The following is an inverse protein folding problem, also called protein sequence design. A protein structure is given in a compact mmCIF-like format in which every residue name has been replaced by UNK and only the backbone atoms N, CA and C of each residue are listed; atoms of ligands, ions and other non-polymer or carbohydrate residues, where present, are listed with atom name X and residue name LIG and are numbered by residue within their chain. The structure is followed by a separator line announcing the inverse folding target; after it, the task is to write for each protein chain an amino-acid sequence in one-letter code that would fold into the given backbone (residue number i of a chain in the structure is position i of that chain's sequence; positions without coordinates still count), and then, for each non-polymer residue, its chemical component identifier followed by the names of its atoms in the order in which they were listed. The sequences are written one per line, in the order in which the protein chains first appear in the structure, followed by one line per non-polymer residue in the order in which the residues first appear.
data_IF_426796354615
#
_entry.id   IF_426796354615
#
_cell.length_a   1.000
_cell.length_b   1.000
_cell.length_c   1.000
_cell.angle_alpha   90.00
_cell.angle_beta   90.00
_cell.angle_gamma   90.00
#
_symmetry.space_group_name_H-M   'P 1'
#
loop_
_entity.id
_entity.type
_entity.pdbx_description
1 polymer ?
#
# COMPACT_ATOMS: atom_id res chain seq x y z
N UNK A 1 -1.93 -1.05 -22.94
CA UNK A 1 -1.22 -0.12 -22.15
C UNK A 1 -1.23 -0.86 -20.57
N UNK A 2 -0.47 -1.47 -19.96
CA UNK A 2 -0.08 -1.67 -18.97
C UNK A 2 0.67 -0.74 -17.88
N UNK A 3 -0.05 0.31 -16.96
CA UNK A 3 0.36 1.11 -15.99
C UNK A 3 0.50 0.07 -14.79
N UNK A 4 2.16 0.45 -14.57
CA UNK A 4 2.63 -0.03 -13.00
C UNK A 4 2.24 1.26 -11.55
N UNK A 5 1.43 0.44 -10.62
CA UNK A 5 0.91 1.56 -9.68
C UNK A 5 1.60 0.96 -8.35
N UNK A 6 1.45 1.68 -7.15
CA UNK A 6 1.76 1.01 -5.96
C UNK A 6 0.36 1.37 -5.32
N UNK A 7 -0.40 0.68 -5.00
CA UNK A 7 -1.67 0.65 -4.01
C UNK A 7 -1.05 1.08 -2.85
N UNK A 8 -1.55 1.73 -1.66
CA UNK A 8 -1.33 2.35 -0.94
C UNK A 8 -2.42 1.48 0.46
N UNK A 9 -2.75 0.71 0.96
CA UNK A 9 -3.63 0.98 1.98
C UNK A 9 -3.67 0.31 3.34
N UNK A 10 -4.82 0.71 4.48
CA UNK A 10 -4.22 0.49 5.82
C UNK A 10 -5.56 -0.56 6.11
N UNK A 11 -4.97 -1.79 6.67
CA UNK A 11 -6.64 -2.84 7.17
C UNK A 11 -6.23 -2.61 8.64
N UNK A 12 -7.74 -2.69 9.09
CA UNK A 12 -7.36 -3.03 10.78
C UNK A 12 -7.69 -4.63 11.03
N UNK A 13 -7.63 -5.42 11.97
CA UNK A 13 -7.94 -6.48 12.43
C UNK A 13 -9.48 -6.63 12.23
N UNK A 14 -10.39 -6.00 12.16
CA UNK A 14 -11.56 -6.42 11.37
C UNK A 14 -11.77 -7.01 10.19
N UNK A 15 -10.61 -6.52 9.48
CA UNK A 15 -10.65 -6.85 7.94
C UNK A 15 -11.08 -5.38 7.26
N UNK A 16 -11.67 -4.32 7.80
CA UNK A 16 -12.07 -2.73 7.34
C UNK A 16 -10.33 -2.18 6.75
N UNK A 17 -10.88 -2.49 5.26
CA UNK A 17 -9.53 -1.98 4.88
C UNK A 17 -10.08 -0.32 4.30
N UNK A 18 -9.12 0.90 4.26
CA UNK A 18 -9.38 1.98 3.60
C UNK A 18 -7.96 1.77 2.69
N UNK A 19 -8.43 2.32 1.54
CA UNK A 19 -7.71 2.84 0.28
C UNK A 19 -6.83 4.11 0.84
N UNK A 20 -6.20 4.97 1.10
CA UNK A 20 -4.94 5.63 1.00
C UNK A 20 -4.87 6.10 -0.93
N UNK A 21 -4.13 6.05 -1.54
CA UNK A 21 -4.11 5.98 -2.88
C UNK A 21 -3.02 5.00 -3.41
N UNK A 22 -3.11 5.49 -5.10
CA UNK A 22 -2.27 4.66 -5.97
C UNK A 22 -1.34 5.79 -6.39
N UNK A 23 -0.01 5.45 -6.52
CA UNK A 23 1.53 6.64 -6.77
C UNK A 23 2.01 5.81 -7.51
N UNK A 24 2.96 6.55 -8.59
CA UNK A 24 3.39 6.04 -9.75
C UNK A 24 4.30 5.01 -8.92
N UNK A 25 5.12 5.71 -7.99
CA UNK A 25 6.78 5.10 -7.24
C UNK A 25 6.77 4.49 -5.72
N UNK A 26 7.22 3.37 -5.07
CA UNK A 26 7.14 3.64 -4.20
C UNK A 26 7.56 4.69 -3.11
N UNK A 27 8.81 5.20 -3.28
CA UNK A 27 9.03 6.37 -2.96
C UNK A 27 7.67 7.07 -1.90
N UNK A 28 6.87 7.43 -3.38
CA UNK A 28 5.86 8.43 -3.64
C UNK A 28 4.59 7.66 -2.49
N UNK A 29 4.12 6.64 -2.46
CA UNK A 29 3.46 5.65 -1.48
C UNK A 29 3.80 5.75 -0.27
N UNK A 30 5.29 5.27 -0.28
CA UNK A 30 5.89 5.72 1.54
C UNK A 30 5.17 6.68 1.59
N UNK A 31 5.98 8.01 0.99
CA UNK A 31 5.59 9.27 1.67
C UNK A 31 3.81 9.73 2.27
N UNK A 32 3.19 8.96 1.36
CA UNK A 32 1.48 8.91 1.06
C UNK A 32 1.19 8.14 2.61
N UNK A 33 1.79 7.23 2.45
CA UNK A 33 1.52 6.16 3.86
C UNK A 33 2.00 6.89 4.91
N UNK A 34 2.94 7.61 4.82
CA UNK A 34 3.43 8.35 6.19
C UNK A 34 2.58 9.54 6.97
N UNK A 35 2.51 10.60 5.84
CA UNK A 35 1.13 11.80 6.00
C UNK A 35 -0.10 11.37 6.50
N UNK A 36 -0.88 10.30 5.55
CA UNK A 36 -1.74 9.74 6.41
C UNK A 36 -1.47 8.94 7.88
N UNK A 37 -0.68 8.19 7.56
CA UNK A 37 -0.15 7.83 9.46
C UNK A 37 0.19 8.65 10.70
N UNK A 38 0.61 10.08 10.26
CA UNK A 38 0.72 11.25 11.08
C UNK A 38 -0.63 11.43 11.35
N UNK A 39 -1.55 11.84 10.61
CA UNK A 39 -2.82 12.37 11.08
C UNK A 39 -4.26 11.56 11.36
N UNK A 40 -4.11 10.25 11.26
CA UNK A 40 -4.57 9.41 11.37
C UNK A 40 -4.84 8.72 12.64
N UNK A 41 -5.74 8.67 13.75
CA UNK A 41 -6.39 8.10 14.75
C UNK A 41 -5.73 6.39 15.44
N UNK A 42 -4.75 6.23 15.46
CA UNK A 42 -3.80 5.18 16.30
C UNK A 42 -4.70 4.42 17.06
N UNK A 43 -6.09 4.41 17.20
CA UNK A 43 -6.86 3.24 17.44
C UNK A 43 -7.38 1.49 17.23
N UNK A 44 -6.12 0.79 17.95
CA UNK A 44 -6.60 -1.02 17.72
C UNK A 44 -5.38 -1.19 16.93
N UNK A 45 -5.54 -2.32 16.85
CA UNK A 45 -4.72 -3.29 15.77
C UNK A 45 -4.60 -2.76 14.20
N UNK A 46 -3.52 -2.37 13.61
CA UNK A 46 -3.88 -1.95 12.03
C UNK A 46 -2.65 -1.93 11.71
N UNK A 47 -2.64 -2.21 10.04
CA UNK A 47 -1.23 -2.49 9.45
C UNK A 47 -1.84 -1.43 7.86
N UNK A 48 -0.65 -0.72 7.73
CA UNK A 48 -0.30 -0.66 6.16
C UNK A 48 0.03 -1.83 5.67
N UNK A 49 0.07 -1.17 4.08
CA UNK A 49 0.49 -2.44 3.47
C UNK A 49 0.73 -1.38 2.13
N UNK A 50 1.62 -1.69 1.15
CA UNK A 50 2.00 -0.91 -0.05
C UNK A 50 2.15 -2.03 -1.42
N UNK A 51 1.24 -2.33 -2.20
CA UNK A 51 1.17 -3.24 -2.79
C UNK A 51 1.58 -2.66 -4.52
N UNK A 52 2.40 -3.45 -5.35
CA UNK A 52 2.15 -3.23 -7.11
C UNK A 52 1.45 -4.00 -7.56
N UNK A 53 0.47 -3.20 -7.95
CA UNK A 53 -0.45 -3.40 -9.28
C UNK A 53 0.00 -3.03 -10.50
N UNK A 54 -0.66 -3.59 -11.28
CA UNK A 54 -0.89 -3.48 -13.06
C UNK A 54 -2.48 -2.94 -12.85
N UNK A 55 -2.18 -1.61 -13.89
CA UNK A 55 -3.65 -1.42 -14.43
C UNK A 55 -3.59 -1.84 -15.83
N UNK A 56 -4.65 -2.61 -16.18
CA UNK A 56 -4.96 -2.75 -17.30
C UNK A 56 -6.55 -2.46 -17.80
N UNK A 57 -6.21 -1.85 -18.69
CA UNK A 57 -7.47 -1.09 -19.79
C UNK A 57 -8.09 -2.25 -20.89
N UNK A 58 -9.30 -2.74 -20.68
CA UNK A 58 -9.91 -3.93 -21.21
C UNK A 58 -11.58 -3.12 -22.15
N UNK A 59 -11.44 -2.88 -23.12
CA UNK A 59 -12.52 -2.32 -23.30
C UNK A 59 -13.09 -0.61 -23.04
N UNK A 60 -12.33 -0.01 -22.57
CA UNK A 60 -12.55 1.16 -22.23
C UNK A 60 -12.83 1.26 -20.41
N UNK A 61 -12.61 0.39 -19.90
CA UNK A 61 -12.29 -0.14 -18.22
C UNK A 61 -11.07 -0.58 -17.82
N UNK A 62 -10.53 0.31 -17.25
CA UNK A 62 -9.99 0.10 -16.50
C UNK A 62 -9.94 -1.00 -15.03
N UNK A 63 -9.39 -1.92 -15.50
CA UNK A 63 -9.38 -2.88 -14.35
C UNK A 63 -7.31 -2.98 -13.39
N UNK A 64 -7.92 -3.02 -12.42
CA UNK A 64 -6.73 -3.48 -11.26
C UNK A 64 -6.41 -4.98 -11.72
N UNK A 65 -4.99 -4.99 -12.29
CA UNK A 65 -4.63 -6.86 -12.06
C UNK A 65 -3.85 -6.50 -10.99
N UNK A 66 -3.81 -7.58 -10.13
CA UNK A 66 -2.99 -7.58 -9.03
C UNK A 66 -2.27 -9.42 -9.13
N UNK A 67 -1.42 -9.64 -8.92
CA UNK A 67 -0.59 -10.72 -8.79
C UNK A 67 -0.13 -11.92 -7.87
N UNK A 68 -0.86 -12.59 -7.73
CA UNK A 68 -0.87 -13.37 -6.49
C UNK A 68 -0.13 -14.61 -6.26
N UNK A 69 1.12 -14.36 -5.79
CA UNK A 69 2.06 -15.03 -6.23
C UNK A 69 2.17 -16.38 -4.63
N UNK A 70 1.68 -17.54 -4.91
CA UNK A 70 1.50 -18.57 -4.02
C UNK A 70 2.63 -18.93 -3.15
N UNK A 71 3.94 -19.16 -3.95
CA UNK A 71 5.24 -19.58 -3.37
C UNK A 71 6.20 -19.45 -4.78
N UNK A 72 7.54 -19.75 -4.11
CA UNK A 72 8.97 -19.51 -4.97
C UNK A 72 8.14 -18.56 -6.24
N UNK A 73 8.59 -17.65 -6.35
CA UNK A 73 8.89 -16.95 -7.67
C UNK A 73 9.18 -15.09 -7.48
N UNK A 74 9.35 -14.30 -8.71
CA UNK A 74 9.47 -13.26 -8.84
C UNK A 74 8.03 -12.29 -8.39
N UNK A 75 8.08 -12.08 -7.24
CA UNK A 75 6.98 -11.73 -6.72
C UNK A 75 6.59 -10.08 -6.97
N UNK A 76 5.53 -8.98 -7.29
CA UNK A 76 5.40 -7.89 -7.13
C UNK A 76 5.84 -7.63 -6.19
N UNK A 77 6.44 -6.51 -5.83
CA UNK A 77 6.34 -5.18 -4.88
C UNK A 77 5.25 -5.53 -3.94
N UNK A 78 5.35 -5.89 -2.38
CA UNK A 78 4.35 -6.06 -1.74
C UNK A 78 4.59 -6.44 -0.43
N UNK A 79 4.92 -4.89 0.37
CA UNK A 79 5.31 -4.48 1.75
C UNK A 79 4.21 -4.26 2.94
N UNK A 80 4.30 -5.12 3.96
CA UNK A 80 3.38 -4.11 4.95
C UNK A 80 4.17 -4.21 6.51
N UNK A 81 3.55 -2.76 6.92
CA UNK A 81 4.18 -2.00 7.91
C UNK A 81 3.49 -1.85 9.30
N UNK A 82 3.73 -2.47 10.30
CA UNK A 82 3.53 -2.84 11.70
C UNK A 82 3.19 -1.01 12.07
N UNK A 83 2.51 -0.97 12.77
CA UNK A 83 2.45 0.32 13.99
C UNK A 83 3.68 1.26 14.14
N UNK A 84 4.75 -0.19 15.21
CA UNK A 84 5.73 -0.38 15.56
C UNK A 84 7.04 0.65 14.62
N UNK A 85 7.07 -0.15 13.52
CA UNK A 85 7.97 0.20 12.40
C UNK A 85 7.68 1.73 11.39
N UNK A 86 5.87 1.96 11.70
CA UNK A 86 5.43 3.54 11.20
C UNK A 86 6.02 4.40 12.23
N UNK A 87 6.46 3.79 13.21
CA UNK A 87 6.21 4.80 14.52
C UNK A 87 7.96 4.93 14.28
N UNK A 88 8.45 4.24 14.42
CA UNK A 88 10.06 4.22 14.27
C UNK A 88 10.37 5.43 12.84
N UNK A 89 9.83 4.62 12.16
CA UNK A 89 9.67 5.57 10.06
C UNK A 89 9.38 7.31 10.44
N UNK A 90 8.72 7.92 11.32
CA UNK A 90 8.33 9.23 11.58
C UNK A 90 9.24 9.27 12.77
N UNK A 91 9.75 8.98 13.64
CA UNK A 91 11.08 9.42 14.40
C UNK A 91 12.23 9.49 13.76
N UNK A 92 12.70 8.66 13.01
CA UNK A 92 13.81 8.97 12.22
C UNK A 92 13.95 9.92 11.13
N UNK A 93 12.78 10.67 11.04
CA UNK A 93 12.23 11.61 9.80
C UNK A 93 12.57 12.87 10.62
N UNK A 94 12.85 13.19 11.71
CA UNK A 94 12.25 14.27 12.88
C UNK A 94 14.01 14.70 13.23
#
# INVERSE_FOLDING_TARGET
MSERIFNVSRSTKTGKTVNVGDFPTVEQAQAAMLSHYKVTPKRGDFRYRIFEEELEEINGVTFRKFCLVLSGGNKPYSKSYTPAELKALVESEA
#
